data_IF_902842434871
#
_entry.id   IF_902842434871
#
_cell.length_a   1.000
_cell.length_b   1.000
_cell.length_c   1.000
_cell.angle_alpha   90.00
_cell.angle_beta   90.00
_cell.angle_gamma   90.00
#
_symmetry.space_group_name_H-M   'P 1'
#
loop_
_entity.id
_entity.type
_entity.pdbx_description
1 polymer ?
#
# COMPACT_ATOMS: atom_id res chain seq x y z
N UNK A 1 27.92 25.53 -40.80
CA UNK A 1 26.64 24.27 -40.71
C UNK A 1 26.19 25.07 -41.36
N UNK A 2 26.13 23.74 -42.70
CA UNK A 2 25.58 24.02 -43.97
C UNK A 2 24.18 23.83 -43.77
N UNK A 3 23.27 23.99 -44.90
CA UNK A 3 22.03 23.73 -45.78
C UNK A 3 22.03 22.16 -45.46
N UNK A 4 21.02 21.07 -44.76
CA UNK A 4 21.21 19.83 -45.09
C UNK A 4 19.46 19.79 -45.35
N UNK A 5 19.56 19.96 -47.20
CA UNK A 5 18.90 19.17 -48.18
C UNK A 5 17.11 20.47 -48.56
N UNK A 6 18.08 21.03 -49.29
CA UNK A 6 17.59 22.02 -50.71
C UNK A 6 16.71 20.96 -51.36
N UNK A 7 15.56 21.08 -51.34
CA UNK A 7 14.45 19.78 -52.27
C UNK A 7 15.34 19.67 -53.22
N UNK A 8 16.15 18.57 -54.04
CA UNK A 8 16.05 18.31 -55.00
C UNK A 8 15.27 19.03 -56.24
N UNK A 9 16.45 19.51 -57.34
CA UNK A 9 15.76 19.81 -58.49
C UNK A 9 14.88 19.35 -59.46
N UNK A 10 13.50 19.80 -59.83
CA UNK A 10 12.52 18.78 -59.90
C UNK A 10 13.12 18.07 -61.73
N UNK A 11 14.04 19.07 -62.47
CA UNK A 11 14.14 18.35 -63.70
C UNK A 11 15.32 17.96 -64.09
N UNK A 12 15.99 17.14 -64.37
CA UNK A 12 17.86 15.95 -64.89
C UNK A 12 17.66 16.61 -66.19
N UNK A 13 16.76 16.65 -66.88
CA UNK A 13 16.65 17.76 -68.40
C UNK A 13 17.92 18.53 -68.80
N UNK A 14 18.08 19.29 -67.90
CA UNK A 14 19.26 20.12 -67.97
C UNK A 14 20.66 19.57 -68.16
N UNK A 15 21.22 18.52 -67.54
CA UNK A 15 22.25 17.57 -67.64
C UNK A 15 22.77 16.55 -68.01
N UNK A 16 21.66 16.25 -69.22
CA UNK A 16 21.78 15.00 -70.02
C UNK A 16 22.64 15.65 -71.50
N UNK A 17 22.67 16.66 -71.97
CA UNK A 17 23.63 17.19 -72.92
C UNK A 17 25.05 17.05 -72.57
N UNK A 18 24.92 17.34 -71.12
CA UNK A 18 26.64 17.52 -70.24
C UNK A 18 27.52 16.19 -70.33
N UNK A 19 26.29 15.26 -70.36
CA UNK A 19 26.90 13.36 -70.01
C UNK A 19 27.25 13.01 -71.25
N UNK A 20 27.24 13.66 -72.59
CA UNK A 20 28.37 13.11 -73.29
C UNK A 20 29.06 13.73 -74.11
N UNK A 21 29.97 13.05 -74.43
CA UNK A 21 31.20 13.59 -74.77
C UNK A 21 31.10 14.61 -76.39
N UNK A 22 32.15 15.26 -76.38
CA UNK A 22 31.66 16.70 -77.45
C UNK A 22 31.11 15.96 -78.95
N UNK A 23 31.84 14.62 -79.42
CA UNK A 23 31.47 13.96 -80.58
C UNK A 23 30.10 13.85 -81.32
N UNK A 24 29.07 13.31 -79.92
CA UNK A 24 27.76 12.91 -79.82
C UNK A 24 26.89 14.63 -79.95
N UNK A 25 27.65 15.23 -79.65
CA UNK A 25 26.62 16.78 -79.77
C UNK A 25 26.51 17.25 -81.16
N UNK A 26 27.53 16.91 -81.67
CA UNK A 26 28.26 17.02 -83.29
C UNK A 26 27.31 16.13 -84.18
N UNK A 27 27.61 15.01 -84.30
CA UNK A 27 27.46 13.86 -85.48
C UNK A 27 26.40 12.79 -84.51
N UNK A 28 25.92 13.44 -83.32
CA UNK A 28 25.12 12.22 -82.76
C UNK A 28 23.64 12.52 -82.68
N UNK A 29 22.81 13.51 -82.68
CA UNK A 29 21.59 14.30 -82.22
C UNK A 29 20.73 13.60 -82.13
N UNK A 30 20.48 12.75 -82.81
CA UNK A 30 19.00 11.82 -82.92
C UNK A 30 19.38 10.77 -81.77
N UNK A 31 20.65 10.61 -80.72
CA UNK A 31 20.76 9.64 -80.30
C UNK A 31 20.21 10.99 -78.59
N UNK A 32 21.22 11.92 -78.64
CA UNK A 32 20.89 13.21 -77.86
C UNK A 32 19.02 13.02 -77.17
N UNK A 33 18.59 13.60 -78.58
CA UNK A 33 17.55 13.61 -78.65
C UNK A 33 16.55 12.81 -77.66
N UNK A 34 16.81 11.08 -78.41
CA UNK A 34 16.52 9.85 -77.81
C UNK A 34 16.76 9.88 -76.24
N UNK A 35 17.79 9.74 -75.68
CA UNK A 35 18.21 10.09 -74.47
C UNK A 35 17.42 11.16 -74.05
N UNK A 36 17.38 12.05 -74.20
CA UNK A 36 16.78 13.33 -73.64
C UNK A 36 15.16 12.88 -72.95
N UNK A 37 14.71 12.94 -74.16
CA UNK A 37 12.75 11.85 -74.42
C UNK A 37 13.02 10.71 -73.24
N UNK A 38 13.93 10.30 -73.42
CA UNK A 38 13.92 9.15 -72.07
C UNK A 38 13.80 9.19 -70.92
N UNK A 39 14.77 10.46 -70.20
CA UNK A 39 14.80 11.13 -68.83
C UNK A 39 13.33 12.19 -68.88
N UNK A 40 12.74 12.37 -69.65
CA UNK A 40 11.51 13.38 -69.59
C UNK A 40 10.47 12.41 -69.21
N UNK A 41 10.27 10.89 -69.62
CA UNK A 41 9.57 9.95 -69.49
C UNK A 41 9.50 9.44 -68.26
N UNK A 42 10.98 9.30 -67.79
CA UNK A 42 11.74 8.80 -66.74
C UNK A 42 11.04 9.51 -65.63
N UNK A 43 11.76 10.45 -65.80
CA UNK A 43 11.59 11.36 -64.80
C UNK A 43 9.30 12.08 -63.91
N UNK A 44 9.13 11.67 -65.11
CA UNK A 44 7.36 11.93 -65.37
C UNK A 44 6.96 10.71 -63.96
N UNK A 45 7.35 9.59 -64.93
CA UNK A 45 7.12 8.35 -63.77
C UNK A 45 7.42 7.48 -62.68
N UNK A 46 8.97 8.07 -62.93
CA UNK A 46 9.43 6.74 -62.04
C UNK A 46 10.00 8.00 -60.95
N UNK A 47 11.17 8.63 -61.68
CA UNK A 47 12.50 9.59 -61.18
C UNK A 47 12.00 10.64 -60.07
N UNK A 48 10.97 11.28 -60.09
CA UNK A 48 10.69 11.98 -58.78
C UNK A 48 9.92 10.58 -57.61
N UNK A 49 9.39 9.47 -57.97
CA UNK A 49 9.04 8.71 -57.27
C UNK A 49 10.38 7.91 -56.28
N UNK A 50 11.83 8.17 -56.83
CA UNK A 50 12.75 7.66 -56.47
C UNK A 50 13.71 8.63 -55.43
N UNK A 51 13.60 9.91 -55.92
CA UNK A 51 14.02 11.09 -55.50
C UNK A 51 13.52 11.15 -54.22
N UNK A 52 12.38 11.57 -54.40
CA UNK A 52 11.09 11.68 -53.10
C UNK A 52 11.46 10.55 -51.87
N UNK A 53 12.22 9.46 -52.25
CA UNK A 53 12.48 8.28 -51.21
C UNK A 53 12.89 8.91 -49.62
N UNK A 54 13.81 9.99 -50.05
CA UNK A 54 14.72 10.20 -48.18
C UNK A 54 13.39 11.09 -48.05
N UNK A 55 12.39 11.77 -48.36
CA UNK A 55 11.60 12.51 -47.79
C UNK A 55 10.35 11.47 -47.37
N UNK A 56 10.18 10.76 -48.25
CA UNK A 56 8.92 9.72 -48.08
C UNK A 56 9.33 8.50 -47.01
N UNK A 57 10.80 8.52 -46.54
CA UNK A 57 10.94 7.72 -45.34
C UNK A 57 10.79 8.68 -43.93
N UNK A 58 10.01 10.31 -43.98
CA UNK A 58 9.71 10.69 -42.62
C UNK A 58 7.84 10.59 -43.13
N UNK A 59 7.83 10.00 -41.84
CA UNK A 59 6.26 9.20 -41.48
C UNK A 59 5.05 11.01 -41.77
N UNK A 60 5.45 11.92 -41.39
CA UNK A 60 4.98 13.22 -41.71
C UNK A 60 4.83 13.54 -42.83
N UNK A 61 5.55 13.18 -43.75
CA UNK A 61 5.41 14.20 -45.20
C UNK A 61 5.43 12.59 -46.23
N UNK A 62 5.01 11.96 -45.54
CA UNK A 62 5.12 10.39 -46.70
C UNK A 62 3.60 10.93 -47.52
N UNK A 63 3.30 10.08 -48.48
CA UNK A 63 1.67 9.95 -49.23
C UNK A 63 1.01 9.28 -47.62
N UNK A 64 -0.37 9.19 -48.24
CA UNK A 64 -1.56 8.43 -47.40
C UNK A 64 -1.38 7.24 -48.08
N UNK A 65 -1.22 6.81 -49.38
CA UNK A 65 -1.46 5.77 -50.09
C UNK A 65 -0.01 4.79 -49.30
N UNK A 66 0.98 5.72 -49.02
CA UNK A 66 2.10 4.47 -48.44
C UNK A 66 1.97 4.56 -47.37
N UNK A 67 1.31 5.37 -46.00
CA UNK A 67 0.95 5.29 -45.13
C UNK A 67 -0.44 3.69 -44.73
N UNK A 68 -0.82 3.82 -45.69
CA UNK A 68 -2.10 2.73 -45.88
C UNK A 68 -1.34 1.56 -45.94
N UNK A 69 -0.43 1.33 -46.77
CA UNK A 69 0.66 0.03 -47.48
C UNK A 69 1.62 -0.10 -46.13
N UNK A 70 1.93 1.01 -45.53
CA UNK A 70 2.71 0.55 -44.41
C UNK A 70 2.16 0.09 -42.98
N UNK A 71 0.82 0.22 -42.74
CA UNK A 71 -0.36 0.38 -41.75
C UNK A 71 -0.31 -1.34 -41.75
N UNK A 72 -0.88 -1.48 -43.44
CA UNK A 72 -1.59 -2.87 -43.19
C UNK A 72 -0.37 -3.94 -43.12
N UNK A 73 0.83 -3.54 -43.65
CA UNK A 73 1.36 -4.56 -44.10
C UNK A 73 2.55 -4.73 -42.27
N UNK A 74 2.43 -3.88 -41.74
CA UNK A 74 3.38 -3.70 -40.24
C UNK A 74 2.64 -3.69 -39.10
N UNK A 75 1.32 -2.73 -38.99
CA UNK A 75 0.87 -1.69 -37.86
C UNK A 75 -0.77 -2.76 -37.58
N UNK A 76 -2.01 -2.88 -38.46
CA UNK A 76 -3.12 -3.20 -38.01
C UNK A 76 -3.55 -4.23 -38.96
N UNK A 77 -4.36 -4.94 -38.41
CA UNK A 77 -5.18 -6.49 -38.91
C UNK A 77 -4.45 -7.36 -39.29
N UNK A 78 -3.05 -7.47 -40.13
CA UNK A 78 -2.31 -8.34 -40.53
C UNK A 78 -0.80 -8.26 -40.18
N UNK A 79 -0.31 -6.74 -39.48
CA UNK A 79 0.73 -6.63 -39.46
C UNK A 79 1.74 -7.33 -37.88
N UNK A 80 3.21 -7.26 -38.33
CA UNK A 80 3.68 -7.63 -37.24
C UNK A 80 4.04 -7.41 -36.05
N UNK A 81 3.42 -5.66 -35.83
CA UNK A 81 3.88 -5.24 -34.91
C UNK A 81 2.59 -4.73 -34.14
N UNK A 82 1.14 -4.41 -34.63
CA UNK A 82 -0.05 -4.18 -33.52
C UNK A 82 -1.07 -4.71 -34.00
N UNK A 83 -1.15 -6.18 -33.61
CA UNK A 83 -2.33 -6.59 -33.72
C UNK A 83 -3.21 -6.19 -32.92
N UNK A 84 -3.19 -5.96 -32.03
CA UNK A 84 -3.98 -5.83 -30.62
C UNK A 84 -5.13 -4.53 -30.71
N UNK A 85 -4.94 -3.46 -31.65
CA UNK A 85 -5.12 -2.01 -31.83
C UNK A 85 -6.61 -2.43 -33.07
N UNK A 86 -7.72 -1.88 -32.92
CA UNK A 86 -8.82 -2.24 -33.92
C UNK A 86 -8.72 -1.55 -35.12
N UNK A 87 -8.99 -2.49 -36.20
CA UNK A 87 -8.68 -1.09 -37.34
C UNK A 87 -8.87 -0.36 -37.84
N UNK A 88 -9.98 0.69 -37.55
CA UNK A 88 -10.68 1.78 -37.06
C UNK A 88 -10.29 2.83 -35.82
N UNK A 89 -9.08 3.37 -35.90
CA UNK A 89 -8.63 4.54 -35.09
C UNK A 89 -9.04 5.84 -35.05
N UNK A 90 -9.65 6.16 -33.84
CA UNK A 90 -10.32 7.61 -34.31
C UNK A 90 -9.11 8.38 -33.73
N UNK A 91 -8.10 9.08 -34.68
CA UNK A 91 -7.00 9.25 -34.37
C UNK A 91 -6.03 9.60 -35.70
N UNK A 92 -4.87 10.99 -35.14
CA UNK A 92 -4.47 10.90 -36.16
C UNK A 92 -3.13 9.66 -36.61
N UNK A 93 -3.40 8.37 -37.68
CA UNK A 93 -2.39 7.84 -37.33
C UNK A 93 -1.10 7.79 -37.69
N UNK A 94 -0.39 9.19 -38.64
CA UNK A 94 0.97 9.89 -38.31
C UNK A 94 1.45 9.50 -36.61
N UNK A 95 0.77 10.66 -35.88
CA UNK A 95 0.96 10.69 -34.60
C UNK A 95 1.56 9.47 -33.86
N UNK A 96 0.40 8.34 -34.18
CA UNK A 96 0.43 7.17 -33.64
C UNK A 96 1.61 6.33 -34.01
N UNK A 97 1.54 6.35 -35.18
CA UNK A 97 2.90 5.01 -35.74
C UNK A 97 4.53 6.28 -35.07
N UNK A 98 4.13 7.55 -35.35
CA UNK A 98 5.51 8.31 -34.95
C UNK A 98 6.03 7.62 -33.28
N UNK A 99 4.61 7.99 -32.08
CA UNK A 99 5.17 7.63 -31.09
C UNK A 99 4.68 6.14 -30.58
N UNK A 100 4.81 4.86 -31.38
CA UNK A 100 4.34 3.77 -31.37
C UNK A 100 5.42 3.04 -30.06
N UNK A 101 6.18 3.09 -30.18
CA UNK A 101 7.33 3.01 -28.75
C UNK A 101 6.90 3.08 -27.02
N UNK A 102 6.37 4.32 -27.24
CA UNK A 102 5.97 5.02 -25.73
C UNK A 102 4.44 3.75 -25.83
N UNK A 103 3.56 4.09 -27.01
CA UNK A 103 2.26 3.49 -26.81
C UNK A 103 2.89 2.13 -25.95
N UNK A 104 3.43 1.23 -27.09
CA UNK A 104 4.37 0.10 -26.31
C UNK A 104 4.34 -0.12 -24.65
N UNK A 105 5.32 0.97 -24.79
CA UNK A 105 6.03 0.93 -22.86
C UNK A 105 5.21 1.23 -21.74
N UNK A 106 4.08 2.11 -22.19
CA UNK A 106 2.46 2.75 -21.32
C UNK A 106 2.13 0.87 -21.12
N UNK A 107 1.93 0.28 -22.16
CA UNK A 107 0.94 -1.02 -22.29
C UNK A 107 0.86 -1.73 -20.28
N UNK A 108 -0.09 -1.55 -20.02
CA UNK A 108 -0.76 -1.98 -18.26
C UNK A 108 -0.05 -0.89 -17.74
N UNK A 109 0.12 0.48 -18.28
CA UNK A 109 -0.40 1.25 -16.74
C UNK A 109 -1.71 2.30 -16.93
N UNK A 110 -2.32 2.79 -15.94
CA UNK A 110 -3.29 3.27 -15.94
C UNK A 110 -3.05 4.29 -16.96
N UNK A 111 -2.77 4.84 -17.27
CA UNK A 111 -2.68 6.13 -18.64
C UNK A 111 -2.58 4.77 -19.44
N UNK A 112 -1.85 3.91 -20.11
CA UNK A 112 -2.06 3.32 -21.30
C UNK A 112 -3.50 3.10 -21.45
N UNK A 113 -3.82 2.38 -20.94
CA UNK A 113 -5.53 1.76 -20.72
C UNK A 113 -6.58 2.92 -21.01
N UNK A 114 -6.67 4.39 -20.08
CA UNK A 114 -6.86 5.64 -20.72
C UNK A 114 -6.29 5.36 -22.28
N UNK A 115 -5.72 5.57 -22.67
CA UNK A 115 -5.38 6.19 -24.11
C UNK A 115 -5.76 5.07 -25.23
N UNK A 116 -5.54 3.95 -24.62
CA UNK A 116 -6.32 2.63 -25.38
C UNK A 116 -7.78 2.90 -26.05
N UNK A 117 -8.54 2.71 -24.80
CA UNK A 117 -9.69 3.39 -24.90
C UNK A 117 -10.26 4.44 -25.75
N UNK A 118 -9.64 5.01 -25.68
CA UNK A 118 -9.63 6.84 -26.00
C UNK A 118 -9.50 6.63 -27.84
N UNK A 119 -8.78 6.14 -27.61
CA UNK A 119 -8.37 5.86 -29.34
C UNK A 119 -9.34 4.69 -30.19
N UNK A 120 -9.35 3.66 -29.27
CA UNK A 120 -10.66 2.62 -29.94
C UNK A 120 -11.90 3.13 -30.08
N UNK A 121 -12.61 3.91 -28.94
CA UNK A 121 -14.11 4.13 -28.80
C UNK A 121 -14.49 5.41 -28.73
N UNK A 122 -12.96 6.44 -28.07
CA UNK A 122 -13.33 7.96 -28.28
C UNK A 122 -13.87 8.36 -26.80
N UNK A 123 -13.73 7.02 -26.09
CA UNK A 123 -13.91 7.09 -24.41
C UNK A 123 -12.79 7.38 -23.51
N UNK A 124 -13.08 7.57 -22.53
CA UNK A 124 -12.23 8.18 -21.38
C UNK A 124 -12.37 7.39 -20.15
N UNK A 125 -11.86 6.26 -20.16
CA UNK A 125 -12.48 5.65 -18.50
C UNK A 125 -11.95 5.61 -17.54
N UNK A 126 -12.41 5.88 -16.13
CA UNK A 126 -11.74 5.49 -15.15
C UNK A 126 -11.35 4.37 -14.54
N UNK A 127 -10.50 4.15 -13.82
CA UNK A 127 -10.10 3.16 -13.38
C UNK A 127 -9.59 3.21 -11.76
N UNK A 128 -10.60 2.00 -11.66
CA UNK A 128 -10.27 1.53 -10.23
C UNK A 128 -9.05 0.63 -9.88
N UNK A 129 -8.31 0.41 -8.78
CA UNK A 129 -7.56 -0.12 -8.44
C UNK A 129 -7.55 -0.51 -7.11
N UNK A 130 -8.56 -1.76 -6.50
CA UNK A 130 -8.64 -2.12 -5.61
C UNK A 130 -7.57 -2.46 -3.95
N UNK A 131 -6.85 -2.61 -4.76
CA UNK A 131 -5.38 -2.58 -3.69
C UNK A 131 -5.02 -1.35 -3.29
N UNK A 132 -5.22 -0.11 -3.86
CA UNK A 132 -4.90 1.00 -3.24
C UNK A 132 -5.86 1.30 -1.84
N UNK A 133 -6.98 1.07 -1.66
CA UNK A 133 -8.21 0.78 -1.03
C UNK A 133 -8.38 0.02 -0.12
N UNK A 134 -6.68 -0.76 0.09
CA UNK A 134 -7.11 -2.04 1.09
C UNK A 134 -6.69 -1.42 2.76
N UNK A 135 -7.54 -1.34 3.65
CA UNK A 135 -7.37 -1.54 5.13
C UNK A 135 -6.14 -1.99 5.62
N UNK A 136 -5.49 -1.37 6.29
CA UNK A 136 -4.14 -2.01 6.96
C UNK A 136 -4.51 -2.08 7.91
N UNK A 137 -4.58 -3.89 8.58
CA UNK A 137 -4.74 -3.31 10.20
C UNK A 137 -3.16 -2.64 11.03
N UNK A 138 -3.61 -2.54 11.91
CA UNK A 138 -2.26 -2.18 12.93
C UNK A 138 -1.39 -3.18 13.00
N UNK A 139 -0.52 -3.02 12.99
CA UNK A 139 0.69 -3.83 13.54
C UNK A 139 1.42 -3.86 14.83
N UNK A 140 0.39 -3.65 15.46
CA UNK A 140 0.41 -3.62 17.43
C UNK A 140 -0.18 -4.90 17.78
N UNK A 141 1.15 -5.95 18.86
CA UNK A 141 0.87 -6.92 19.17
C UNK A 141 -0.18 -6.28 20.12
N UNK A 142 -1.14 -7.07 20.31
CA UNK A 142 -2.14 -6.94 21.94
C UNK A 142 -1.38 -7.49 22.92
N UNK A 143 -1.05 -7.29 24.13
CA UNK A 143 -0.25 -7.38 25.07
C UNK A 143 -1.32 -7.23 26.33
N UNK A 144 -1.89 -8.12 26.92
CA UNK A 144 -2.99 -8.31 28.02
C UNK A 144 -2.15 -8.74 29.32
N UNK A 145 -1.04 -8.34 30.03
CA UNK A 145 -0.44 -9.16 30.93
C UNK A 145 -1.25 -9.20 32.34
N UNK A 146 -0.97 -10.46 33.13
CA UNK A 146 -1.73 -10.50 34.18
C UNK A 146 -0.69 -10.32 35.16
N UNK A 147 -1.44 -8.91 35.93
CA UNK A 147 -0.67 -8.32 36.73
C UNK A 147 -1.79 -8.54 38.18
N UNK A 148 -0.80 -8.89 39.18
CA UNK A 148 -1.47 -8.31 40.53
C UNK A 148 -0.57 -7.62 41.17
N UNK A 149 -1.58 -6.74 42.07
CA UNK A 149 -0.65 -5.93 43.20
C UNK A 149 -0.57 -6.18 44.85
N UNK A 150 0.66 -5.89 45.00
CA UNK A 150 1.17 -6.37 46.30
C UNK A 150 1.29 -5.43 47.43
N UNK A 151 1.05 -5.40 48.65
CA UNK A 151 1.26 -4.88 49.93
C UNK A 151 2.63 -5.74 50.78
N UNK A 152 3.64 -4.96 50.87
CA UNK A 152 4.44 -5.58 51.77
C UNK A 152 3.88 -5.43 53.27
N UNK A 153 4.16 -6.76 53.81
CA UNK A 153 3.90 -6.44 55.77
C UNK A 153 4.97 -6.76 56.08
N UNK A 154 5.36 -5.67 57.18
CA UNK A 154 6.61 -5.88 58.38
C UNK A 154 7.69 -7.03 57.87
N UNK A 155 8.66 -6.57 57.65
CA UNK A 155 9.79 -7.76 57.67
C UNK A 155 10.18 -8.33 56.36
N UNK A 156 9.06 -8.20 55.17
CA UNK A 156 9.58 -8.26 53.65
C UNK A 156 10.04 -6.92 53.01
N UNK A 157 11.03 -7.22 52.52
CA UNK A 157 11.58 -6.37 51.41
C UNK A 157 11.21 -6.50 49.95
N UNK A 158 11.42 -5.29 48.90
CA UNK A 158 11.23 -5.63 47.38
C UNK A 158 12.02 -6.65 46.93
N UNK A 159 13.33 -6.84 47.41
CA UNK A 159 14.50 -7.74 47.11
C UNK A 159 14.27 -9.37 47.26
N UNK A 160 13.10 -9.62 48.33
CA UNK A 160 12.33 -10.87 48.44
C UNK A 160 11.27 -11.23 47.51
N UNK A 161 10.47 -10.15 47.21
CA UNK A 161 9.82 -9.96 45.69
C UNK A 161 10.41 -11.00 44.60
N UNK A 162 11.45 -10.62 44.77
CA UNK A 162 12.27 -10.24 43.43
C UNK A 162 12.81 -11.53 43.33
N UNK A 163 13.25 -12.16 44.59
CA UNK A 163 13.43 -13.74 44.51
C UNK A 163 12.73 -14.71 44.12
N UNK A 164 11.47 -14.30 44.33
CA UNK A 164 10.24 -15.23 43.56
C UNK A 164 10.24 -15.31 42.46
N UNK A 165 10.77 -14.15 41.50
CA UNK A 165 11.18 -14.29 40.04
C UNK A 165 11.07 -15.24 39.49
N UNK A 166 10.39 -16.44 38.13
CA UNK A 166 10.81 -17.56 37.79
C UNK A 166 10.55 -18.86 38.76
N UNK A 167 9.99 -18.57 39.80
CA UNK A 167 9.21 -19.14 40.38
C UNK A 167 7.56 -19.38 40.80
N UNK A 168 7.04 -20.06 41.26
CA UNK A 168 5.79 -20.91 40.64
C UNK A 168 5.13 -20.47 42.49
N UNK A 169 4.15 -19.18 42.45
CA UNK A 169 3.88 -18.97 43.78
C UNK A 169 2.30 -19.48 43.96
N UNK A 170 1.70 -19.38 45.08
CA UNK A 170 0.09 -19.99 45.70
C UNK A 170 -0.32 -18.74 46.54
N UNK A 171 -2.04 -18.69 46.25
CA UNK A 171 -2.40 -17.67 47.87
C UNK A 171 -2.81 -18.52 48.70
N UNK A 172 -2.00 -17.97 49.87
CA UNK A 172 -3.32 -18.84 50.95
C UNK A 172 -4.94 -18.86 51.32
N UNK A 173 -5.14 -18.00 50.75
CA UNK A 173 -6.83 -18.11 50.71
C UNK A 173 -7.33 -18.57 49.40
N UNK A 174 -7.28 -18.30 48.09
CA UNK A 174 -7.86 -18.47 47.01
C UNK A 174 -7.19 -20.06 46.67
N UNK A 175 -6.42 -20.43 47.21
CA UNK A 175 -5.18 -21.68 46.50
C UNK A 175 -4.90 -21.47 44.70
N UNK A 176 -5.01 -20.37 44.34
CA UNK A 176 -4.59 -20.17 42.91
C UNK A 176 -3.36 -20.02 42.98
N UNK A 177 -2.88 -20.63 42.12
CA UNK A 177 -0.67 -20.43 41.83
C UNK A 177 -0.88 -19.86 40.16
N UNK A 178 0.35 -19.83 39.80
CA UNK A 178 1.01 -18.84 39.08
C UNK A 178 2.83 -18.82 38.96
N UNK A 179 3.11 -18.27 37.67
CA UNK A 179 4.69 -18.10 37.39
C UNK A 179 4.97 -16.82 37.67
N UNK A 180 5.59 -16.53 38.71
CA UNK A 180 6.38 -15.19 38.83
C UNK A 180 7.10 -14.80 37.30
N UNK A 181 6.62 -13.73 36.32
CA UNK A 181 7.55 -13.65 35.13
C UNK A 181 8.20 -12.15 35.66
N UNK A 182 7.64 -11.05 36.46
CA UNK A 182 8.52 -9.86 36.54
C UNK A 182 8.04 -9.23 37.71
N UNK A 183 8.61 -8.63 38.91
CA UNK A 183 8.25 -8.17 39.69
C UNK A 183 8.48 -7.05 39.56
N UNK A 184 7.99 -5.16 39.55
CA UNK A 184 8.59 -4.26 39.39
C UNK A 184 7.43 -3.31 39.67
N UNK A 185 8.18 -2.32 40.63
CA UNK A 185 7.32 -1.19 41.25
C UNK A 185 6.95 -0.03 40.31
N UNK A 186 5.69 0.80 40.51
CA UNK A 186 5.27 2.17 39.65
C UNK A 186 4.58 2.82 40.33
N UNK A 187 5.11 4.10 40.19
CA UNK A 187 4.65 5.23 41.20
C UNK A 187 2.87 5.87 40.67
N UNK A 188 2.45 5.38 41.21
CA UNK A 188 0.84 5.99 41.38
C UNK A 188 0.74 7.61 41.80
N UNK A 189 0.99 8.52 41.85
CA UNK A 189 1.10 9.71 42.22
C UNK A 189 2.00 9.72 43.54
N UNK A 190 1.54 9.99 45.05
CA UNK A 190 2.27 9.99 45.86
C UNK A 190 3.22 8.31 46.61
N UNK A 191 2.30 7.37 45.85
CA UNK A 191 2.73 5.89 46.26
C UNK A 191 3.48 4.74 45.57
N UNK A 192 3.95 4.40 45.56
CA UNK A 192 5.03 3.51 45.20
C UNK A 192 4.36 1.91 44.91
N UNK A 193 3.42 1.62 44.58
CA UNK A 193 3.06 0.24 44.05
C UNK A 193 4.14 -0.72 43.68
N UNK A 194 3.83 -1.96 44.48
CA UNK A 194 4.31 -3.22 44.00
C UNK A 194 3.33 -4.50 43.13
N UNK A 195 3.87 -4.77 41.92
CA UNK A 195 3.34 -5.14 41.08
C UNK A 195 4.10 -6.84 40.63
N UNK A 196 3.38 -7.82 40.77
CA UNK A 196 4.00 -8.63 39.74
C UNK A 196 3.16 -8.81 38.46
N UNK A 197 3.68 -9.59 37.75
CA UNK A 197 3.24 -10.10 35.93
C UNK A 197 3.64 -11.52 36.36
N UNK A 198 2.01 -12.19 36.26
CA UNK A 198 1.78 -13.29 36.05
C UNK A 198 2.28 -14.33 34.86
N UNK A 199 2.31 -15.51 34.79
CA UNK A 199 2.70 -16.41 33.58
C UNK A 199 1.59 -17.33 34.00
N UNK A 200 1.37 -18.42 33.45
CA UNK A 200 0.17 -19.43 33.81
C UNK A 200 -0.71 -19.22 34.65
N UNK A 201 -1.53 -18.88 35.04
CA UNK A 201 -2.36 -18.36 35.84
C UNK A 201 -3.68 -19.43 36.20
N UNK A 202 -3.45 -20.31 36.97
CA UNK A 202 -4.28 -21.32 37.25
C UNK A 202 -4.92 -20.46 38.86
N UNK A 203 -6.84 -20.49 38.28
CA UNK A 203 -7.52 -19.79 39.17
C UNK A 203 -7.35 -18.09 39.37
N UNK A 204 -7.70 -17.63 40.35
CA UNK A 204 -7.56 -16.06 40.81
C UNK A 204 -7.12 -15.90 42.28
N UNK A 205 -6.43 -14.85 42.27
CA UNK A 205 -5.61 -14.35 43.38
C UNK A 205 -7.02 -13.36 43.98
N UNK A 206 -7.56 -13.22 45.26
CA UNK A 206 -8.29 -12.58 45.95
C UNK A 206 -7.17 -11.68 46.87
N UNK A 207 -8.08 -10.48 47.05
CA UNK A 207 -7.19 -9.32 47.70
C UNK A 207 -7.22 -10.42 49.35
N UNK A 208 -5.75 -10.18 49.51
CA UNK A 208 -6.02 -10.82 51.37
C UNK A 208 -4.95 -11.97 51.13
N UNK A 209 -4.81 -12.65 50.31
CA UNK A 209 -3.83 -14.32 50.07
C UNK A 209 -2.58 -13.41 50.01
N UNK A 210 -2.15 -14.27 51.19
CA UNK A 210 -0.64 -14.20 51.46
C UNK A 210 -0.15 -15.25 50.12
N UNK A 211 1.01 -14.31 49.78
CA UNK A 211 1.93 -15.13 48.43
C UNK A 211 2.95 -16.09 48.95
N UNK A 212 3.07 -17.27 48.45
CA UNK A 212 4.41 -17.85 49.41
C UNK A 212 5.20 -18.64 48.17
N UNK A 213 5.92 -19.30 47.58
CA UNK A 213 6.30 -20.28 47.04
C UNK A 213 5.57 -21.68 47.53
N UNK A 214 5.36 -22.60 46.50
CA UNK A 214 4.80 -23.97 46.50
C UNK A 214 5.87 -24.85 47.98
N UNK A 215 5.03 -25.25 48.56
CA UNK A 215 5.78 -25.66 49.77
C UNK A 215 6.47 -24.95 51.04
N UNK A 216 6.37 -23.64 51.23
CA UNK A 216 6.92 -22.63 52.31
C UNK A 216 6.49 -23.40 53.59
N UNK A 217 6.92 -23.07 54.68
CA UNK A 217 6.75 -23.59 56.23
C UNK A 217 5.92 -22.81 56.71
N UNK A 218 5.12 -22.74 57.79
CA UNK A 218 3.95 -22.07 58.13
C UNK A 218 4.01 -20.77 58.81
N UNK A 219 5.67 -21.03 59.25
CA UNK A 219 6.28 -19.39 59.45
C UNK A 219 6.35 -18.10 58.76
N UNK A 220 6.71 -18.71 57.55
CA UNK A 220 6.68 -17.64 56.08
C UNK A 220 5.62 -17.34 56.08
N UNK A 221 4.34 -18.14 55.66
CA UNK A 221 2.83 -17.32 55.40
C UNK A 221 2.82 -16.63 56.40
N UNK A 222 2.68 -16.47 57.43
CA UNK A 222 2.56 -15.46 58.45
C UNK A 222 2.44 -13.91 58.40
N UNK A 223 4.09 -13.89 57.55
CA UNK A 223 4.39 -12.75 57.37
C UNK A 223 4.52 -12.33 55.36
N UNK A 224 4.06 -13.69 54.79
CA UNK A 224 4.39 -12.89 53.36
C UNK A 224 3.69 -11.73 53.22
N UNK A 225 3.85 -11.22 51.88
CA UNK A 225 3.35 -10.73 51.11
C UNK A 225 1.91 -10.56 50.96
N UNK A 226 0.93 -9.53 50.91
CA UNK A 226 -0.40 -9.84 51.07
C UNK A 226 -0.96 -9.17 49.49
N UNK A 227 -1.72 -9.93 48.58
CA UNK A 227 -2.51 -9.30 47.56
C UNK A 227 -3.32 -8.24 48.18
N UNK A 228 -3.25 -6.90 47.71
CA UNK A 228 -4.23 -5.84 47.88
C UNK A 228 -5.02 -5.61 46.15
N UNK A 229 -5.20 -6.62 45.46
CA UNK A 229 -5.91 -6.17 44.19
C UNK A 229 -5.42 -7.31 43.19
N UNK A 230 -5.69 -7.72 41.96
CA UNK A 230 -7.22 -7.20 41.36
C UNK A 230 -8.68 -6.61 42.08
N UNK A 231 -9.10 -6.01 42.05
CA UNK A 231 -10.77 -5.59 42.72
C UNK A 231 -11.13 -6.46 41.70
N UNK A 232 -12.25 -7.27 42.20
CA UNK A 232 -12.94 -8.44 41.44
C UNK A 232 -14.17 -7.81 41.19
N UNK A 233 -15.18 -6.98 42.34
CA UNK A 233 -16.32 -6.32 41.62
C UNK A 233 -16.55 -4.88 42.11
N UNK A 234 -17.29 -3.94 41.40
CA UNK A 234 -17.14 -3.05 41.96
C UNK A 234 -19.05 -2.68 41.78
N UNK A 235 -19.58 -2.25 42.89
CA UNK A 235 -21.01 -2.38 43.00
C UNK A 235 -21.43 -0.74 42.79
N UNK A 236 -22.34 0.06 41.37
CA UNK A 236 -22.63 1.28 41.64
C UNK A 236 -23.42 0.86 42.58
N UNK A 237 -23.59 2.04 43.58
CA UNK A 237 -25.04 2.64 44.30
C UNK A 237 -25.76 3.69 43.75
N UNK A 238 -25.30 4.31 42.61
CA UNK A 238 -26.30 5.33 42.22
C UNK A 238 -25.85 5.45 40.74
N UNK A 239 -26.53 5.12 39.33
CA UNK A 239 -26.25 5.20 38.33
C UNK A 239 -27.58 5.18 37.50
N UNK A 240 -27.42 5.41 36.20
CA UNK A 240 -28.65 5.65 35.68
C UNK A 240 -28.70 4.32 34.59
N UNK A 241 -29.80 3.84 34.22
CA UNK A 241 -30.41 2.34 33.58
C UNK A 241 -29.70 2.36 32.19
N UNK A 242 -28.64 3.16 31.70
CA UNK A 242 -28.01 2.91 30.22
C UNK A 242 -26.87 3.90 30.63
N UNK A 243 -25.60 3.20 31.20
CA UNK A 243 -24.66 3.71 30.91
C UNK A 243 -23.72 2.86 29.99
N UNK A 244 -23.10 3.65 28.79
CA UNK A 244 -22.05 3.24 27.69
C UNK A 244 -21.62 2.43 28.09
N UNK A 245 -20.44 1.42 27.40
CA UNK A 245 -19.15 0.75 27.71
C UNK A 245 -18.19 1.86 27.31
N UNK A 246 -17.39 1.74 28.25
CA UNK A 246 -16.34 2.81 28.42
C UNK A 246 -16.53 3.90 29.20
N UNK A 247 -17.06 4.32 29.93
CA UNK A 247 -17.68 5.56 30.86
C UNK A 247 -16.97 5.05 32.00
N UNK A 248 -15.90 6.28 32.07
CA UNK A 248 -15.43 5.89 33.73
C UNK A 248 -15.96 6.36 34.91
N UNK A 249 -15.78 5.44 35.81
CA UNK A 249 -16.06 6.18 37.27
C UNK A 249 -15.48 6.12 37.82
N UNK A 250 -15.06 7.82 38.58
CA UNK A 250 -14.30 7.60 40.14
C UNK A 250 -15.01 6.95 41.07
N UNK A 251 -14.27 6.03 41.80
CA UNK A 251 -15.11 5.48 42.93
C UNK A 251 -14.65 6.65 44.36
N UNK A 252 -15.44 6.57 45.36
CA UNK A 252 -15.45 7.31 46.34
C UNK A 252 -14.33 7.28 47.01
N UNK A 253 -13.76 7.88 47.66
CA UNK A 253 -12.09 7.99 48.26
C UNK A 253 -12.74 7.05 49.75
N UNK A 254 -11.67 5.55 49.63
CA UNK A 254 -11.82 5.06 50.91
C UNK A 254 -11.10 5.72 52.29
N UNK A 255 -11.07 5.64 53.61
CA UNK A 255 -10.93 6.58 54.75
C UNK A 255 -9.23 6.63 54.23
N UNK A 256 -8.09 6.09 53.34
CA UNK A 256 -7.06 6.10 53.57
C UNK A 256 -6.48 7.13 52.20
N UNK A 257 -7.32 7.58 51.46
CA UNK A 257 -7.45 8.33 50.42
C UNK A 257 -7.37 8.06 49.08
N UNK A 258 -7.27 6.89 48.76
CA UNK A 258 -6.97 5.93 47.63
C UNK A 258 -8.41 6.66 46.81
N UNK A 259 -7.95 7.00 45.54
CA UNK A 259 -8.89 6.94 44.76
C UNK A 259 -8.98 5.64 43.38
N UNK A 260 -10.20 5.22 42.89
CA UNK A 260 -10.03 4.06 42.14
C UNK A 260 -10.52 5.16 40.48
N UNK A 261 -10.34 4.44 39.43
CA UNK A 261 -10.94 4.66 38.08
C UNK A 261 -11.47 3.51 37.19
N UNK A 262 -12.30 3.17 37.45
CA UNK A 262 -13.02 2.41 36.71
C UNK A 262 -13.43 2.55 35.17
N UNK A 263 -12.81 1.79 34.10
CA UNK A 263 -14.19 2.06 33.40
C UNK A 263 -15.07 0.69 32.95
N UNK A 264 -16.09 0.85 32.53
CA UNK A 264 -16.93 0.18 31.95
C UNK A 264 -16.64 -1.10 30.87
N UNK A 265 -16.10 -2.08 31.45
CA UNK A 265 -16.06 -2.68 29.89
C UNK A 265 -17.10 -4.14 29.48
N UNK A 266 -17.12 -4.61 30.89
CA UNK A 266 -19.24 -5.64 30.60
C UNK A 266 -20.00 -4.95 31.64
N UNK A 267 -21.67 -5.17 30.99
CA UNK A 267 -22.31 -4.84 32.13
C UNK A 267 -22.71 -5.98 32.52
N UNK A 268 -22.65 -6.58 33.55
CA UNK A 268 -22.95 -8.37 34.17
C UNK A 268 -24.80 -7.40 34.45
N UNK A 269 -25.86 -8.20 34.55
CA UNK A 269 -26.97 -7.90 34.79
C UNK A 269 -27.11 -8.26 35.98
N UNK A 270 -27.18 -7.76 37.42
CA UNK A 270 -27.17 -7.92 38.79
C UNK A 270 -29.06 -7.79 38.94
N UNK A 271 -29.64 -9.10 38.87
CA UNK A 271 -30.78 -8.72 38.74
C UNK A 271 -31.19 -8.99 40.76
N UNK A 272 -31.38 -7.76 41.03
CA UNK A 272 -32.38 -7.07 42.27
C UNK A 272 -31.57 -7.89 43.66
N UNK A 273 -31.86 -6.71 44.91
CA UNK A 273 -32.08 -6.68 45.74
C UNK A 273 -33.59 -5.99 46.33
N UNK A 274 -35.05 -5.87 46.31
CA UNK A 274 -36.15 -4.95 46.76
C UNK A 274 -35.46 -5.09 48.07
N UNK A 275 -34.86 -4.02 49.26
CA UNK A 275 -35.68 -4.18 50.44
C UNK A 275 -36.72 -2.67 50.65
N UNK A 276 -37.98 -3.20 50.46
CA UNK A 276 -39.11 -2.83 51.01
C UNK A 276 -39.05 -2.87 52.47
N UNK A 277 -39.24 -1.43 52.85
CA UNK A 277 -39.03 -0.79 53.97
C UNK A 277 -40.49 -1.20 54.85
N UNK A 278 -41.28 -2.32 55.06
CA UNK A 278 -42.63 -1.97 55.59
C UNK A 278 -42.07 -0.99 57.07
N UNK A 279 -43.16 -0.56 57.45
CA UNK A 279 -43.16 0.64 58.54
C UNK A 279 -42.85 -0.02 59.86
#
# INVERSE_FOLDING_TARGET
MTDRFTKSEKSTKHFVKSQFPDFFLDEGEGIVDFVNSYYEHFSANTGNKIRDLQIQGDIDTTSNNNLIRFNNKYTFGSGRFIKELPAVITGDLRFIIKNIKDLYRSKGTERGIKLFFRLSFNDSPEIFVPGRFLFRPSDSKFNRPNIIEINLRDGNTFSDLVRLQGTEIVGSVSGASAIVRKVFRKKNGKFLNTYIDLDLPQGSFVAGDAITSRGADQSIIVNAPTVSGPINDMVIESGSENIPLGTVFNALPRSDGSQLKVSVVELDKVLGTFFLRGR
#
